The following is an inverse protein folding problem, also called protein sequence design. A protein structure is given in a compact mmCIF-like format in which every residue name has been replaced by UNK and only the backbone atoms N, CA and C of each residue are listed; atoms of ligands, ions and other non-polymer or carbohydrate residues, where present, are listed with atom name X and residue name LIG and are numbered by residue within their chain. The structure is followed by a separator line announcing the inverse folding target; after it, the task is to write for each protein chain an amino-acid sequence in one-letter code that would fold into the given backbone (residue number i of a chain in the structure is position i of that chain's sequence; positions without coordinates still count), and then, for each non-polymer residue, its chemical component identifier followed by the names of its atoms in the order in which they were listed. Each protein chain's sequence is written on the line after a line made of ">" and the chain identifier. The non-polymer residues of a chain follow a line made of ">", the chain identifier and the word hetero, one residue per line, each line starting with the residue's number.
data_IF_885406899648
#
_entry.id   IF_885406899648
#
_cell.length_a   1.000
_cell.length_b   1.000
_cell.length_c   1.000
_cell.angle_alpha   90.00
_cell.angle_beta   90.00
_cell.angle_gamma   90.00
#
_symmetry.space_group_name_H-M   'P 1'
#
loop_
_entity.id
_entity.type
_entity.pdbx_description
1 polymer ?
#
# COMPACT_ATOMS: atom_id res chain seq x y z
N UNK A 1 -3.12 16.06 1.82
CA UNK A 1 -3.49 15.49 0.80
C UNK A 1 -3.80 13.97 0.33
N UNK A 2 -5.04 13.78 -1.06
CA UNK A 2 -5.71 13.10 -1.00
C UNK A 2 -5.30 12.10 -2.59
N UNK A 3 -5.33 10.65 -2.87
CA UNK A 3 -5.54 10.44 -4.01
C UNK A 3 -6.64 9.94 -4.39
N UNK A 4 -7.55 10.28 -5.53
CA UNK A 4 -8.64 10.48 -5.84
C UNK A 4 -8.77 9.51 -7.09
N UNK A 5 -9.02 8.60 -7.69
CA UNK A 5 -8.91 7.70 -8.92
C UNK A 5 -10.34 6.94 -8.97
N UNK A 6 -10.09 5.71 -9.80
CA UNK A 6 -11.03 4.87 -10.10
C UNK A 6 -10.30 3.91 -10.53
N UNK A 7 -10.41 2.58 -10.06
CA UNK A 7 -9.63 1.56 -10.02
C UNK A 7 -10.38 1.00 -11.90
N UNK A 8 -9.77 0.76 -12.30
CA UNK A 8 -10.12 0.14 -13.97
C UNK A 8 -10.75 -1.01 -13.87
N UNK A 9 -10.07 -1.80 -12.96
CA UNK A 9 -10.77 -3.53 -13.16
C UNK A 9 -12.30 -3.28 -12.50
N UNK A 10 -12.15 -2.54 -11.62
CA UNK A 10 -13.78 -2.75 -10.54
C UNK A 10 -14.58 -2.09 -10.94
N UNK A 11 -13.93 -0.62 -10.82
CA UNK A 11 -15.13 0.86 -11.79
C UNK A 11 -15.48 1.31 -9.76
N UNK A 12 -14.18 0.83 -9.20
CA UNK A 12 -14.76 1.55 -7.54
C UNK A 12 -13.90 2.61 -7.33
N UNK A 13 -14.76 3.62 -6.78
CA UNK A 13 -13.54 4.71 -6.48
C UNK A 13 -12.90 4.08 -5.41
N UNK A 14 -11.65 5.03 -5.62
CA UNK A 14 -10.36 4.63 -4.64
C UNK A 14 -9.93 5.78 -4.18
N UNK A 15 -9.96 6.38 -2.81
CA UNK A 15 -9.42 7.72 -1.82
C UNK A 15 -8.54 7.03 -1.47
N UNK A 16 -7.67 7.36 -1.33
CA UNK A 16 -6.03 7.34 -0.43
C UNK A 16 -5.24 8.30 0.28
N UNK A 17 -5.22 8.47 1.31
CA UNK A 17 -4.72 9.30 2.06
C UNK A 17 -3.02 9.04 1.13
N UNK A 18 -2.45 10.80 1.16
CA UNK A 18 -0.75 10.12 0.88
C UNK A 18 -0.12 10.21 2.34
N UNK A 19 0.59 9.00 2.47
CA UNK A 19 2.01 9.36 3.87
C UNK A 19 2.55 10.22 3.26
N UNK A 20 3.38 11.04 4.39
CA UNK A 20 4.25 11.47 3.82
C UNK A 20 5.50 11.60 2.96
N UNK A 21 5.70 10.19 2.68
CA UNK A 21 7.02 9.95 1.88
C UNK A 21 6.12 9.92 0.71
N UNK A 22 5.33 9.28 0.25
CA UNK A 22 4.94 9.53 -0.98
C UNK A 22 4.64 10.99 -1.43
N UNK A 23 4.19 11.88 -0.46
CA UNK A 23 3.84 13.46 -0.44
C UNK A 23 5.58 13.99 -1.14
N UNK A 24 6.17 14.06 -0.57
CA UNK A 24 7.44 14.01 -0.49
C UNK A 24 8.17 13.34 -2.32
N UNK A 25 7.70 12.11 -2.42
CA UNK A 25 8.26 12.07 -4.04
C UNK A 25 7.47 12.21 -4.85
N UNK A 26 6.12 13.18 -4.80
CA UNK A 26 5.44 13.56 -5.74
C UNK A 26 6.23 14.84 -6.01
N UNK A 27 6.41 15.95 -5.00
CA UNK A 27 6.65 16.89 -4.97
C UNK A 27 8.36 17.13 -5.71
N UNK A 28 8.96 16.25 -5.70
CA UNK A 28 10.22 15.80 -6.28
C UNK A 28 9.86 15.64 -7.77
N UNK A 29 9.01 15.08 -8.34
CA UNK A 29 8.46 15.59 -9.41
C UNK A 29 7.52 16.83 -10.02
N UNK A 30 7.19 17.34 -8.99
CA UNK A 30 6.15 18.31 -9.56
C UNK A 30 6.85 19.06 -10.34
N UNK A 31 5.80 19.95 -11.52
CA UNK A 31 6.26 20.54 -12.49
C UNK A 31 7.06 20.02 -13.80
N UNK A 32 8.17 18.80 -13.41
CA UNK A 32 8.80 18.32 -14.47
C UNK A 32 7.95 17.78 -15.83
N UNK A 33 6.69 17.77 -16.08
CA UNK A 33 6.13 17.34 -17.08
C UNK A 33 5.32 18.25 -17.45
N UNK A 34 4.74 18.41 -18.53
CA UNK A 34 4.17 19.02 -19.31
C UNK A 34 2.69 18.92 -19.54
N UNK A 35 2.28 18.20 -19.58
CA UNK A 35 1.23 17.05 -19.55
C UNK A 35 0.21 17.30 -18.26
N UNK A 36 0.67 17.85 -17.12
CA UNK A 36 -0.02 17.42 -16.35
C UNK A 36 -0.19 15.96 -15.43
N UNK A 37 0.84 15.49 -16.36
CA UNK A 37 1.50 14.04 -15.02
C UNK A 37 2.36 14.14 -14.17
N UNK A 38 1.55 13.65 -12.97
CA UNK A 38 2.30 13.74 -11.74
C UNK A 38 3.66 12.76 -11.76
N UNK A 39 3.68 11.87 -12.15
CA UNK A 39 4.69 10.97 -12.52
C UNK A 39 5.46 9.89 -13.66
N UNK A 40 6.44 10.07 -14.19
CA UNK A 40 6.92 9.14 -15.31
C UNK A 40 6.33 8.04 -15.46
N UNK A 41 5.34 8.19 -16.16
CA UNK A 41 4.64 6.52 -16.79
C UNK A 41 4.81 5.65 -17.71
N UNK A 42 5.56 4.86 -17.48
CA UNK A 42 5.96 3.63 -18.04
C UNK A 42 4.82 2.54 -18.36
N UNK A 43 5.03 1.89 -19.35
CA UNK A 43 4.04 0.55 -19.59
C UNK A 43 4.61 -0.91 -18.54
N UNK A 44 3.29 -1.28 -17.90
CA UNK A 44 3.70 -2.22 -16.81
C UNK A 44 4.80 -2.96 -17.25
N UNK A 45 5.15 -3.26 -18.81
CA UNK A 45 5.97 -4.53 -19.36
C UNK A 45 7.54 -3.58 -19.19
N UNK A 46 7.73 -2.51 -19.18
CA UNK A 46 9.33 -1.77 -19.03
C UNK A 46 9.39 -1.28 -17.81
N UNK A 47 8.51 -1.20 -16.70
CA UNK A 47 8.77 -0.95 -15.65
C UNK A 47 9.11 -2.19 -14.66
N UNK A 48 8.69 -3.60 -15.25
CA UNK A 48 8.41 -5.05 -14.69
C UNK A 48 10.50 -5.44 -15.06
N UNK A 49 10.39 -5.00 -16.34
CA UNK A 49 11.69 -4.98 -17.34
C UNK A 49 12.99 -4.30 -16.19
N UNK A 50 12.42 -2.88 -15.67
CA UNK A 50 13.58 -2.32 -14.98
C UNK A 50 13.82 -2.60 -13.57
N UNK A 51 12.50 -3.24 -12.96
CA UNK A 51 12.74 -3.80 -11.64
C UNK A 51 13.84 -4.86 -11.76
N UNK A 52 13.62 -5.71 -13.05
CA UNK A 52 14.44 -6.89 -12.62
C UNK A 52 15.85 -6.72 -13.15
N UNK A 53 15.75 -5.43 -13.35
CA UNK A 53 17.12 -5.07 -13.50
C UNK A 53 17.68 -4.81 -11.82
N UNK A 54 16.91 -3.35 -11.74
CA UNK A 54 17.27 -3.04 -10.02
C UNK A 54 17.71 -4.16 -9.23
N UNK A 55 17.11 -5.51 -9.55
CA UNK A 55 17.16 -6.58 -8.66
C UNK A 55 18.23 -7.59 -8.70
N UNK A 56 18.54 -7.37 -9.88
CA UNK A 56 19.58 -8.23 -10.75
C UNK A 56 20.97 -7.46 -10.15
N UNK A 57 21.09 -6.23 -9.85
CA UNK A 57 21.93 -5.16 -9.57
C UNK A 57 22.44 -5.07 -8.26
N UNK A 58 21.19 -5.49 -7.38
CA UNK A 58 20.80 -5.36 -5.78
C UNK A 58 21.26 -6.52 -5.21
N UNK A 59 21.48 -7.76 -6.02
CA UNK A 59 21.47 -9.34 -5.46
C UNK A 59 20.39 -9.28 -4.58
N UNK A 60 19.21 -9.25 -5.41
CA UNK A 60 17.86 -9.35 -4.75
C UNK A 60 16.96 -10.67 -5.67
N UNK A 61 17.13 -11.69 -5.54
CA UNK A 61 16.39 -12.85 -5.90
C UNK A 61 15.44 -13.47 -5.82
N UNK A 62 14.34 -12.26 -5.41
CA UNK A 62 12.88 -12.16 -5.18
C UNK A 62 12.63 -11.44 -7.04
N UNK A 63 11.36 -12.14 -7.65
CA UNK A 63 10.76 -11.63 -8.64
C UNK A 63 10.29 -10.01 -8.65
N UNK A 64 10.97 -9.10 -8.12
CA UNK A 64 10.17 -8.09 -8.09
C UNK A 64 9.34 -7.56 -9.37
N UNK A 65 8.07 -7.40 -9.12
CA UNK A 65 6.91 -7.08 -9.85
C UNK A 65 6.67 -5.17 -9.64
N UNK A 66 5.97 -4.98 -10.34
CA UNK A 66 4.91 -3.55 -10.12
C UNK A 66 3.96 -3.93 -8.79
N UNK A 67 2.97 -5.20 -9.35
CA UNK A 67 2.15 -5.17 -8.37
C UNK A 67 2.74 -6.12 -6.78
N UNK A 68 3.60 -6.66 -6.74
CA UNK A 68 4.56 -6.36 -5.96
C UNK A 68 4.70 -5.72 -4.51
N UNK A 69 4.46 -4.07 -5.15
CA UNK A 69 4.36 -3.51 -4.15
C UNK A 69 3.47 -3.18 -3.96
N UNK A 70 1.69 -3.00 -4.94
CA UNK A 70 0.62 -3.14 -3.94
C UNK A 70 0.63 -4.05 -3.06
N UNK A 71 1.07 -5.38 -3.05
CA UNK A 71 1.07 -6.59 -2.06
C UNK A 71 1.98 -6.22 -1.17
N UNK A 72 2.71 -5.62 -1.14
CA UNK A 72 4.01 -4.98 0.40
C UNK A 72 3.07 -3.79 0.33
N UNK A 73 2.24 -3.10 0.23
CA UNK A 73 2.02 -2.10 0.54
C UNK A 73 0.47 -2.42 1.77
N UNK A 74 -0.56 -3.55 1.15
CA UNK A 74 -1.49 -4.43 1.51
C UNK A 74 -0.88 -4.98 2.74
N UNK A 75 0.06 -5.88 2.87
CA UNK A 75 0.79 -6.56 3.76
C UNK A 75 1.50 -5.61 5.28
N UNK A 76 2.37 -4.88 4.68
CA UNK A 76 3.80 -4.58 5.52
C UNK A 76 3.27 -3.40 5.78
N UNK A 77 2.95 -2.71 5.12
CA UNK A 77 2.60 -1.18 5.05
C UNK A 77 1.60 -0.67 5.67
N UNK A 78 0.27 -1.34 5.61
CA UNK A 78 -0.79 -1.56 6.48
C UNK A 78 -1.39 -2.39 6.86
N UNK A 79 -1.83 -3.44 6.83
CA UNK A 79 -2.22 -4.70 7.62
C UNK A 79 -1.26 -5.18 9.05
N UNK A 80 0.06 -5.19 8.41
CA UNK A 80 1.15 -5.48 9.60
C UNK A 80 1.50 -4.59 10.53
N UNK A 81 0.76 -3.17 10.18
CA UNK A 81 1.24 -1.61 10.87
C UNK A 81 -0.31 -1.66 11.56
N UNK A 82 -1.42 -2.39 11.44
CA UNK A 82 -3.18 -2.14 12.25
C UNK A 82 -3.54 -1.58 11.51
N UNK A 83 -3.46 -1.47 10.07
CA UNK A 83 -4.34 -0.83 9.60
C UNK A 83 -6.00 -1.85 9.50
N UNK A 84 -6.67 -1.03 9.85
CA UNK A 84 -7.63 -2.47 9.43
C UNK A 84 -8.73 -2.91 8.27
N UNK A 85 -8.51 -4.04 7.86
CA UNK A 85 -9.33 -4.76 6.83
C UNK A 85 -9.72 -4.09 5.93
N UNK A 86 -10.76 -3.56 6.43
CA UNK A 86 -12.11 -2.97 5.95
C UNK A 86 -11.53 -1.43 4.74
N UNK A 87 -10.63 -0.85 6.28
CA UNK A 87 -9.65 0.52 5.08
C UNK A 87 -8.74 0.15 4.16
N UNK A 88 -8.15 -1.38 4.17
CA UNK A 88 -7.30 -1.60 3.36
C UNK A 88 -7.73 -1.79 2.22
N UNK A 89 -9.24 -2.92 2.11
CA UNK A 89 -10.03 -3.36 0.90
C UNK A 89 -10.47 -2.46 0.59
N UNK A 90 -11.05 -0.92 0.77
CA UNK A 90 -11.35 0.39 -0.08
C UNK A 90 -10.53 1.26 -0.84
N UNK A 91 -8.82 1.11 -0.12
CA UNK A 91 -8.03 2.05 -0.90
C UNK A 91 -7.62 1.16 -1.41
N UNK A 92 -7.83 -0.36 -1.18
CA UNK A 92 -7.21 -1.53 -2.94
C UNK A 92 -8.36 -1.07 -3.96
N UNK A 93 -9.62 -0.47 -3.76
CA UNK A 93 -10.63 -0.96 -4.62
C UNK A 93 -11.17 -1.89 -4.70
N UNK A 94 -11.26 -2.79 -3.63
CA UNK A 94 -11.61 -4.38 -3.92
C UNK A 94 -13.17 -4.18 -3.68
N UNK A 95 -13.99 -4.95 -4.34
CA UNK A 95 -15.59 -5.11 -4.26
C UNK A 95 -16.02 -5.48 -3.25
N UNK A 96 -15.17 -6.90 -2.84
CA UNK A 96 -15.47 -7.82 -1.76
C UNK A 96 -14.35 -7.79 -0.69
N UNK A 97 -14.38 -7.63 -0.01
CA UNK A 97 -13.20 -7.84 1.21
C UNK A 97 -12.43 -9.28 1.17
N UNK A 98 -12.90 -10.16 1.16
CA UNK A 98 -12.23 -11.12 0.43
C UNK A 98 -11.55 -11.96 -0.28
N UNK A 99 -10.99 -10.47 -1.31
CA UNK A 99 -9.95 -10.53 -2.18
C UNK A 99 -9.25 -9.78 -1.22
N UNK A 100 -9.25 -9.04 -0.44
CA UNK A 100 -8.19 -8.30 0.51
C UNK A 100 -7.53 -9.35 1.84
N UNK A 101 -8.43 -10.47 2.41
CA UNK A 101 -8.38 -11.72 3.33
C UNK A 101 -7.00 -12.38 2.77
N UNK A 102 -6.68 -12.23 1.10
CA UNK A 102 -5.40 -13.49 0.93
C UNK A 102 -4.11 -12.62 1.88
N UNK A 103 -3.99 -11.16 2.18
CA UNK A 103 -3.19 -10.76 2.43
C UNK A 103 -2.87 -10.46 3.55
N UNK A 104 -4.13 -10.92 4.74
CA UNK A 104 -4.32 -11.11 5.85
C UNK A 104 -4.13 -12.14 7.03
N UNK A 105 -2.65 -12.00 6.82
CA UNK A 105 -2.27 -13.48 8.02
C UNK A 105 -2.53 -12.73 9.39
N UNK A 106 -3.28 -13.81 10.13
CA UNK A 106 -3.28 -13.47 11.88
C UNK A 106 -2.02 -14.19 12.19
N UNK A 107 -1.16 -13.89 12.79
CA UNK A 107 -0.35 -14.22 13.50
C UNK A 107 -0.15 -13.80 15.26
N UNK A 108 0.61 -14.98 15.75
CA UNK A 108 0.44 -14.59 16.77
C UNK A 108 0.76 -13.51 17.78
N UNK A 109 2.04 -12.63 17.07
CA UNK A 109 2.43 -11.58 17.12
C UNK A 109 1.94 -10.67 16.76
N UNK A 110 0.87 -10.51 15.84
CA UNK A 110 -0.56 -9.93 15.60
C UNK A 110 -1.11 -9.57 17.00
N UNK A 111 -1.93 -10.50 17.27
CA UNK A 111 -2.29 -11.33 18.29
C UNK A 111 -2.17 -10.54 19.30
N UNK A 112 -0.80 -10.79 19.84
CA UNK A 112 -0.59 -10.09 21.14
C UNK A 112 -0.22 -8.19 20.95
N UNK A 113 0.00 -7.87 19.84
CA UNK A 113 0.66 -6.61 19.64
C UNK A 113 -1.20 -5.68 19.74
N UNK A 114 -2.31 -6.58 18.97
CA UNK A 114 -3.22 -5.28 19.40
C UNK A 114 -4.10 -5.96 20.59
N UNK A 115 -4.17 -6.82 21.29
CA UNK A 115 -4.04 -7.09 23.23
C UNK A 115 -3.32 -5.73 23.87
N UNK A 116 -2.21 -5.83 23.57
CA UNK A 116 -1.17 -4.84 24.07
C UNK A 116 -2.11 -3.44 23.59
N UNK A 117 -2.24 -3.29 22.76
CA UNK A 117 -2.58 -1.71 22.15
C UNK A 117 -3.96 -1.53 23.08
N UNK A 118 -5.00 -2.67 23.09
CA UNK A 118 -5.94 -2.53 23.50
C UNK A 118 -6.20 -2.95 24.81
N UNK A 119 -4.93 -3.15 26.00
CA UNK A 119 -4.66 -3.01 27.33
C UNK A 119 -3.92 -1.83 27.32
N UNK A 120 -3.73 -0.59 27.19
CA UNK A 120 -2.95 0.14 26.84
C UNK A 120 -3.96 1.29 27.06
N UNK A 121 -5.13 1.29 25.95
CA UNK A 121 -6.03 1.83 26.01
C UNK A 121 -7.29 1.60 27.21
N UNK A 122 -7.42 0.67 27.67
CA UNK A 122 -8.11 0.26 28.84
C UNK A 122 -7.42 0.02 30.34
N UNK A 123 -6.21 0.96 30.29
CA UNK A 123 -5.84 1.46 31.35
C UNK A 123 -5.50 2.49 31.68
N UNK A 124 -6.08 3.12 30.77
CA UNK A 124 -6.42 5.26 31.41
C UNK A 124 -8.30 4.82 31.69
N UNK A 125 -8.60 3.80 31.97
CA UNK A 125 -10.31 4.13 32.54
C UNK A 125 -9.74 3.14 34.07
N UNK A 126 -9.81 4.44 34.62
CA UNK A 126 -10.21 4.02 36.20
C UNK A 126 -11.10 3.32 36.34
N UNK A 127 -11.45 2.42 37.01
CA UNK A 127 -12.55 1.08 37.47
C UNK A 127 -12.59 1.88 39.06
#
# INVERSE_FOLDING_TARGET
>A
LWIVTHRQKTKTNVNVPLLPMAEKILRKYEGKYLDGELLPILSNQKTNAYLKEIADICGIEKNLTFHLARHTFATTMTLGKGVPIESVSKMLGHTNIQTTQIYARITNEKISHDMENLAKNLGNLDF
#
